data_IF_450862964243
#
_entry.id   IF_450862964243
#
_cell.length_a   1.000
_cell.length_b   1.000
_cell.length_c   1.000
_cell.angle_alpha   90.00
_cell.angle_beta   90.00
_cell.angle_gamma   90.00
#
_symmetry.space_group_name_H-M   'P 1'
#
loop_
_entity.id
_entity.type
_entity.pdbx_description
1 polymer ?
#
# COMPACT_ATOMS: atom_id res chain seq x y z
N UNK A 1 -4.72 -7.23 -3.11
CA UNK A 1 -3.68 -7.58 -2.02
C UNK A 1 -2.82 -9.28 -2.73
N UNK A 2 -1.90 -8.86 -2.62
CA UNK A 2 -0.93 -10.35 -2.80
C UNK A 2 -0.26 -11.24 -1.68
N UNK A 3 -0.03 -12.28 -1.46
CA UNK A 3 0.04 -13.32 -0.62
C UNK A 3 1.71 -12.68 -0.68
N UNK A 4 2.98 -13.49 0.20
CA UNK A 4 3.98 -13.15 0.70
C UNK A 4 5.02 -13.07 -0.50
N UNK A 5 5.95 -12.13 -0.49
CA UNK A 5 7.04 -12.33 -1.37
C UNK A 5 7.17 -10.88 -2.88
N UNK A 6 6.18 -10.61 -2.95
CA UNK A 6 6.25 -9.60 -3.63
C UNK A 6 6.42 -8.34 -3.62
N UNK A 7 6.57 -7.48 -4.29
CA UNK A 7 6.98 -7.48 -5.85
C UNK A 7 9.13 -7.40 -6.24
N UNK A 8 8.88 -8.34 -7.11
CA UNK A 8 10.33 -8.23 -7.66
C UNK A 8 10.61 -9.40 -8.64
N UNK A 9 10.09 -10.43 -8.51
CA UNK A 9 10.58 -11.36 -8.84
C UNK A 9 9.79 -12.91 -8.52
N UNK A 10 8.63 -12.63 -7.94
CA UNK A 10 7.60 -13.45 -7.78
C UNK A 10 6.08 -13.28 -8.45
N UNK A 11 5.57 -14.24 -9.04
CA UNK A 11 4.56 -14.56 -9.77
C UNK A 11 3.34 -14.16 -8.50
N UNK A 12 3.05 -12.99 -8.16
CA UNK A 12 2.07 -11.91 -7.56
C UNK A 12 0.48 -12.32 -7.49
N UNK A 13 -0.26 -13.50 -7.36
CA UNK A 13 -1.32 -13.29 -7.69
C UNK A 13 -2.77 -12.58 -6.25
N UNK A 14 -3.13 -11.34 -6.87
CA UNK A 14 -4.41 -11.51 -5.75
C UNK A 14 -4.93 -11.93 -4.70
N UNK A 15 -5.30 -11.77 -3.64
CA UNK A 15 -6.03 -12.93 -2.54
C UNK A 15 -7.21 -12.03 -2.64
N UNK A 16 -8.36 -12.69 -1.85
CA UNK A 16 -9.56 -12.48 -1.49
C UNK A 16 -9.23 -12.90 0.17
N UNK A 17 -8.69 -13.19 0.03
CA UNK A 17 -8.65 -14.23 1.81
C UNK A 17 -7.35 -14.55 2.37
N UNK A 18 -7.14 -14.84 3.46
CA UNK A 18 -6.15 -15.47 4.08
C UNK A 18 -6.34 -15.99 5.42
N UNK A 19 -5.61 -17.38 5.12
CA UNK A 19 -5.93 -18.16 6.67
C UNK A 19 -4.13 -17.60 7.95
N UNK A 20 -4.78 -17.78 8.81
CA UNK A 20 -4.04 -17.16 9.50
C UNK A 20 -3.72 -18.42 10.27
N UNK A 21 -2.03 -18.71 10.33
CA UNK A 21 -1.50 -19.71 10.33
C UNK A 21 -0.87 -19.31 12.09
N UNK A 22 -1.90 -20.07 13.01
CA UNK A 22 -1.08 -19.88 14.61
C UNK A 22 0.37 -19.90 14.97
N UNK A 23 1.10 -21.21 13.96
CA UNK A 23 2.92 -21.02 14.19
C UNK A 23 3.43 -19.96 13.25
N UNK A 24 2.68 -19.22 12.91
CA UNK A 24 3.67 -18.28 12.11
C UNK A 24 2.95 -16.97 12.15
N UNK A 25 3.81 -16.40 13.66
CA UNK A 25 3.20 -14.67 13.78
C UNK A 25 3.32 -13.66 12.88
N UNK A 26 4.24 -13.66 11.82
CA UNK A 26 4.62 -12.72 10.87
C UNK A 26 4.09 -12.92 9.61
N UNK A 27 2.91 -13.54 9.79
CA UNK A 27 1.83 -13.33 8.04
C UNK A 27 1.92 -11.77 8.35
N UNK A 28 2.26 -11.23 6.94
CA UNK A 28 1.96 -10.30 6.59
C UNK A 28 1.13 -9.62 4.93
N UNK A 29 0.76 -8.94 4.80
CA UNK A 29 -0.33 -8.90 3.90
C UNK A 29 0.39 -7.52 2.48
N UNK A 30 1.07 -8.17 1.86
CA UNK A 30 1.58 -6.88 0.60
C UNK A 30 0.52 -6.42 0.11
N UNK A 31 0.20 -5.16 0.04
CA UNK A 31 -0.90 -4.20 -1.13
C UNK A 31 -0.28 -3.41 -1.58
N UNK A 32 -0.42 -3.45 -2.90
CA UNK A 32 0.06 -2.98 -4.24
C UNK A 32 -0.95 -1.66 -4.94
N UNK A 33 -0.90 -0.33 -4.73
CA UNK A 33 -1.68 0.34 -5.49
C UNK A 33 -0.93 0.81 -6.90
N UNK A 34 -1.86 0.31 -7.15
CA UNK A 34 -0.99 1.17 -8.80
C UNK A 34 -1.77 2.37 -9.67
N UNK A 35 -1.32 3.26 -10.00
CA UNK A 35 -1.79 4.20 -10.45
C UNK A 35 -1.85 4.67 -12.12
N UNK A 36 -2.49 5.16 -12.76
CA UNK A 36 -1.45 5.48 -14.34
C UNK A 36 -2.72 6.23 -14.82
N UNK A 37 -1.49 7.22 -15.32
CA UNK A 37 -2.28 8.39 -16.14
C UNK A 37 -1.70 8.93 -17.61
N UNK A 38 -2.27 8.70 -17.95
CA UNK A 38 -2.26 9.11 -19.74
C UNK A 38 -1.48 10.87 -19.64
N UNK A 39 -1.60 11.91 -19.28
CA UNK A 39 -1.30 12.81 -19.05
C UNK A 39 -0.46 13.49 -17.89
N UNK A 40 0.45 14.32 -18.44
CA UNK A 40 1.52 15.03 -16.87
C UNK A 40 0.20 15.70 -15.75
N UNK A 41 -0.07 15.63 -14.59
CA UNK A 41 -0.74 15.92 -13.77
C UNK A 41 0.38 16.75 -12.37
N UNK A 42 -0.21 17.71 -12.12
CA UNK A 42 0.41 18.15 -10.65
C UNK A 42 -0.17 18.11 -9.38
N UNK A 43 0.59 18.23 -8.27
CA UNK A 43 -0.39 18.45 -6.80
C UNK A 43 -0.98 17.03 -6.80
N UNK A 44 -0.47 16.20 -7.59
CA UNK A 44 -1.43 14.79 -7.02
C UNK A 44 -1.68 14.18 -5.54
N UNK A 45 -2.19 13.82 -5.24
CA UNK A 45 -3.35 13.21 -3.97
C UNK A 45 -3.16 11.62 -4.12
N UNK A 46 -3.22 10.89 -3.93
CA UNK A 46 -2.95 9.48 -3.84
C UNK A 46 -3.22 8.89 -1.89
N UNK A 47 -4.42 8.91 -1.85
CA UNK A 47 -5.09 7.92 -0.64
C UNK A 47 -5.76 6.66 -1.01
N UNK A 48 -5.30 5.91 0.40
CA UNK A 48 -5.50 4.38 -0.05
C UNK A 48 -6.08 3.89 1.57
N UNK A 49 -7.26 3.41 1.85
CA UNK A 49 -7.79 3.45 3.30
C UNK A 49 -7.61 1.89 3.43
N UNK A 50 -7.33 1.45 5.05
CA UNK A 50 -6.67 0.18 5.32
C UNK A 50 -8.00 -0.32 5.84
N UNK A 51 -8.34 -1.98 5.14
CA UNK A 51 -9.38 -2.43 6.05
C UNK A 51 -9.51 -2.49 7.46
N UNK A 52 -10.78 -2.31 8.15
CA UNK A 52 -10.03 -2.68 9.15
C UNK A 52 -10.72 -4.07 9.92
N UNK A 53 -9.97 -4.39 11.02
CA UNK A 53 -9.31 -5.45 11.45
C UNK A 53 -7.69 -6.20 10.79
N UNK A 54 -6.89 -5.26 10.36
CA UNK A 54 -5.42 -4.86 9.92
C UNK A 54 -5.01 -3.55 10.63
N UNK A 55 -3.42 -3.54 10.98
CA UNK A 55 -2.90 -2.64 11.33
C UNK A 55 -1.58 -2.29 9.80
N UNK A 56 -0.81 -1.51 9.82
CA UNK A 56 -0.14 -0.80 8.71
C UNK A 56 0.97 -0.85 9.42
N UNK A 57 2.34 -1.94 9.00
CA UNK A 57 3.47 -2.01 9.34
C UNK A 57 4.41 -0.86 9.08
N UNK A 58 4.48 0.04 10.16
CA UNK A 58 5.35 1.55 10.03
C UNK A 58 6.48 0.48 10.35
N UNK A 59 7.50 0.62 9.90
CA UNK A 59 8.89 0.24 9.61
C UNK A 59 9.73 1.10 10.13
N UNK A 60 9.45 3.14 9.83
CA UNK A 60 9.91 3.89 10.36
C UNK A 60 9.83 4.12 11.86
N UNK A 61 9.18 3.14 12.70
CA UNK A 61 8.93 2.96 14.03
C UNK A 61 9.71 1.77 14.61
N UNK A 62 10.23 1.15 13.99
CA UNK A 62 11.12 0.05 13.89
C UNK A 62 12.55 0.45 14.82
N UNK A 63 12.57 0.73 15.64
CA UNK A 63 13.73 1.08 16.19
C UNK A 63 14.81 0.15 16.33
N UNK A 64 15.83 0.56 15.73
CA UNK A 64 17.38 -0.38 14.98
C UNK A 64 17.73 -1.20 16.20
N UNK A 65 17.18 -2.53 16.60
CA UNK A 65 17.75 -3.10 17.60
C UNK A 65 17.93 -4.86 16.79
N UNK A 66 17.45 -4.68 15.78
CA UNK A 66 17.87 -5.58 14.83
C UNK A 66 18.31 -5.43 13.38
N UNK A 67 17.88 -4.55 12.94
CA UNK A 67 18.24 -4.45 11.50
C UNK A 67 19.61 -4.91 11.47
N UNK A 68 19.17 -5.96 10.23
CA UNK A 68 20.28 -6.34 9.47
C UNK A 68 20.81 -5.46 8.37
N UNK A 69 21.94 -5.63 7.65
CA UNK A 69 22.10 -4.54 6.29
C UNK A 69 20.77 -4.80 5.12
N UNK A 70 20.06 -5.87 5.18
CA UNK A 70 19.08 -6.52 4.18
C UNK A 70 17.73 -5.90 4.93
N UNK A 71 17.11 -5.28 6.12
CA UNK A 71 16.26 -4.63 6.78
C UNK A 71 15.87 -3.14 6.29
N UNK A 72 16.58 -2.66 5.27
CA UNK A 72 15.76 -1.27 5.34
C UNK A 72 14.45 -0.59 5.48
N UNK A 73 13.88 -0.10 6.78
CA UNK A 73 12.56 0.36 7.15
C UNK A 73 12.02 0.91 6.13
N UNK A 74 12.49 1.50 4.82
CA UNK A 74 12.11 1.36 3.94
C UNK A 74 11.38 0.71 2.61
N UNK A 75 11.96 -0.74 3.10
CA UNK A 75 11.63 -1.72 1.69
C UNK A 75 9.80 -1.90 1.50
N UNK A 76 9.27 -1.66 2.38
CA UNK A 76 7.58 -1.79 2.27
C UNK A 76 7.03 -1.09 1.23
N UNK A 77 7.92 0.27 1.32
CA UNK A 77 7.23 1.15 0.66
C UNK A 77 8.30 1.79 -0.85
N UNK A 78 9.00 0.83 -1.05
CA UNK A 78 10.05 1.31 -1.98
C UNK A 78 9.71 -0.28 -2.68
N UNK A 79 9.41 -0.98 -2.74
CA UNK A 79 8.98 -2.44 -3.74
C UNK A 79 8.37 -2.33 -4.63
N UNK A 80 7.81 -0.92 -5.18
CA UNK A 80 7.01 -0.95 -6.10
C UNK A 80 7.91 -0.18 -7.34
N UNK A 81 7.47 0.30 -8.40
CA UNK A 81 7.92 1.44 -9.49
C UNK A 81 7.61 2.77 -9.11
N UNK A 82 8.64 3.74 -9.63
CA UNK A 82 8.26 5.56 -9.23
C UNK A 82 8.03 6.11 -8.13
N UNK A 83 7.85 5.21 -7.14
CA UNK A 83 7.59 5.22 -5.63
C UNK A 83 8.50 6.74 -5.40
N UNK A 84 9.66 6.65 -5.75
CA UNK A 84 10.51 7.77 -5.49
C UNK A 84 9.96 9.11 -6.24
N UNK A 85 9.20 9.06 -6.90
CA UNK A 85 8.13 10.65 -7.34
C UNK A 85 7.59 10.86 -6.56
N UNK A 86 6.97 9.91 -5.35
CA UNK A 86 6.12 10.65 -4.63
C UNK A 86 7.02 11.47 -3.05
N UNK A 87 6.11 12.45 -2.67
CA UNK A 87 7.15 12.55 -1.05
C UNK A 87 7.04 11.45 -0.12
N UNK A 88 7.65 11.34 1.18
CA UNK A 88 7.58 10.20 1.68
C UNK A 88 5.80 10.07 2.16
N UNK A 89 5.23 8.64 2.35
CA UNK A 89 4.41 8.56 2.73
C UNK A 89 3.57 9.00 4.20
N UNK A 90 2.24 9.56 4.38
CA UNK A 90 1.79 9.63 5.41
C UNK A 90 1.05 8.70 6.00
N UNK A 91 1.18 8.22 7.15
CA UNK A 91 0.48 6.98 7.74
C UNK A 91 -0.67 7.46 8.92
N UNK A 92 -1.76 7.67 8.56
CA UNK A 92 -3.07 7.67 9.49
C UNK A 92 -2.98 6.28 10.23
N UNK A 93 -4.18 6.33 11.10
CA UNK A 93 -4.60 5.26 11.54
C UNK A 93 -5.19 4.60 10.98
N UNK A 94 -6.12 4.71 9.69
CA UNK A 94 -7.37 4.20 8.95
C UNK A 94 -7.23 4.30 7.61
N UNK A 95 -5.78 4.77 6.92
CA UNK A 95 -5.17 5.20 5.62
C UNK A 95 -3.84 5.71 5.74
N UNK A 96 -3.27 5.80 4.04
CA UNK A 96 -2.29 6.23 3.97
C UNK A 96 -2.13 7.52 2.44
N UNK A 97 -1.59 8.12 2.99
CA UNK A 97 -1.43 9.18 1.65
C UNK A 97 -0.09 9.52 0.92
N UNK A 98 -0.14 9.71 0.20
CA UNK A 98 0.92 10.01 -0.85
C UNK A 98 0.71 11.36 -1.71
N UNK A 99 1.88 12.07 -1.79
CA UNK A 99 1.90 13.03 -2.44
C UNK A 99 2.61 13.31 -3.70
N UNK A 100 2.30 13.88 -4.62
CA UNK A 100 3.35 14.46 -5.49
C UNK A 100 3.56 15.81 -6.45
N UNK A 101 4.70 16.30 -6.30
CA UNK A 101 4.22 17.78 -7.01
C UNK A 101 4.18 18.02 -8.65
N UNK A 102 4.61 16.96 -9.09
CA UNK A 102 4.37 16.64 -10.29
C UNK A 102 4.67 15.36 -10.27
N UNK A 103 3.85 15.02 -11.81
CA UNK A 103 3.74 13.51 -11.98
C UNK A 103 3.77 13.32 -13.17
N UNK A 104 4.78 12.79 -14.09
CA UNK A 104 4.59 12.37 -15.27
C UNK A 104 3.35 11.38 -15.85
N UNK A 105 3.03 11.12 -17.03
CA UNK A 105 2.38 10.66 -17.42
C UNK A 105 2.83 8.95 -17.37
N UNK A 106 2.34 7.95 -16.45
CA UNK A 106 3.29 6.87 -16.94
C UNK A 106 2.23 5.66 -15.88
N UNK A 107 2.54 4.66 -15.60
CA UNK A 107 2.30 3.88 -14.60
C UNK A 107 3.05 3.70 -13.34
N UNK A 108 2.87 4.06 -11.94
CA UNK A 108 3.23 3.71 -10.50
C UNK A 108 2.74 2.76 -10.10
N UNK A 109 3.46 2.15 -9.23
CA UNK A 109 2.79 1.09 -8.34
C UNK A 109 3.68 1.74 -6.85
N UNK A 110 2.98 2.05 -5.98
CA UNK A 110 3.10 2.31 -4.33
C UNK A 110 2.80 0.68 -3.72
N UNK A 111 3.75 0.18 -2.98
CA UNK A 111 3.40 -1.00 -1.78
C UNK A 111 3.64 -0.57 -0.17
N UNK A 112 2.80 -0.90 0.25
CA UNK A 112 2.71 -1.34 1.93
C UNK A 112 2.64 -2.58 2.39
N UNK A 113 2.89 -2.54 3.99
CA UNK A 113 2.58 -4.38 4.10
C UNK A 113 1.57 -3.21 5.62
N UNK A 114 0.62 -4.74 5.68
CA UNK A 114 -0.51 -4.86 6.65
C UNK A 114 -0.11 -6.10 7.36
N UNK A 115 -0.47 -5.82 8.83
CA UNK A 115 -0.53 -6.88 9.44
C UNK A 115 -2.07 -7.27 9.69
N UNK A 116 -2.20 -8.70 9.79
CA UNK A 116 -3.59 -9.27 10.32
C UNK A 116 -3.83 -8.89 11.58
N UNK A 117 -4.79 -8.22 12.61
CA UNK A 117 -5.16 -7.72 13.82
C UNK A 117 -6.35 -8.63 14.50
N UNK A 118 -7.18 -8.48 13.61
CA UNK A 118 -8.00 -9.78 13.62
C UNK A 118 -9.02 -10.29 12.33
N UNK A 119 -9.81 -11.60 13.17
CA UNK A 119 -10.41 -12.58 11.73
C UNK A 119 -11.68 -11.72 11.59
N UNK A 120 -12.22 -11.81 10.62
CA UNK A 120 -13.76 -11.59 9.72
C UNK A 120 -13.47 -11.04 8.45
N UNK A 121 -14.30 -10.56 7.94
CA UNK A 121 -15.05 -10.21 6.73
C UNK A 121 -14.91 -8.40 6.76
N UNK A 122 -13.86 -7.94 5.86
CA UNK A 122 -13.29 -6.49 6.12
C UNK A 122 -13.78 -5.65 4.78
N UNK A 123 -14.69 -4.34 5.02
CA UNK A 123 -14.43 -4.40 3.29
C UNK A 123 -13.46 -2.75 3.18
N UNK A 124 -12.69 -3.75 2.32
CA UNK A 124 -11.89 -2.61 1.25
C UNK A 124 -12.13 -1.50 0.54
N UNK A 125 -12.12 -0.38 0.98
CA UNK A 125 -12.48 0.67 0.48
C UNK A 125 -11.81 1.24 -0.72
N UNK A 126 -12.21 1.89 -2.04
CA UNK A 126 -11.55 1.96 -2.79
C UNK A 126 -10.39 3.17 -2.73
N UNK A 127 -8.92 2.90 -3.26
CA UNK A 127 -8.00 3.81 -3.22
C UNK A 127 -8.74 5.02 -4.46
N UNK A 128 -8.38 6.34 -3.85
CA UNK A 128 -8.41 7.15 -4.39
C UNK A 128 -7.43 8.11 -5.01
N UNK A 129 -7.18 8.94 -6.21
CA UNK A 129 -5.96 9.57 -6.74
C UNK A 129 -7.25 10.55 -7.17
N UNK A 130 -6.58 11.93 -7.29
CA UNK A 130 -6.93 13.59 -7.00
C UNK A 130 -5.88 14.37 -7.87
N UNK A 131 -5.89 15.88 -8.54
CA UNK A 131 -5.23 16.67 -8.37
C UNK A 131 -6.00 17.71 -7.19
N UNK A 132 -4.74 18.08 -6.14
CA UNK A 132 -5.21 18.92 -5.16
C UNK A 132 -5.66 19.92 -6.00
N UNK A 133 -5.53 20.85 -6.60
CA UNK A 133 -5.94 22.24 -7.17
C UNK A 133 -7.01 22.07 -8.22
N UNK A 134 -7.52 20.56 -8.71
CA UNK A 134 -8.30 20.34 -9.72
C UNK A 134 -9.22 18.80 -9.51
N UNK A 135 -9.72 18.54 -8.68
CA UNK A 135 -10.34 17.77 -8.15
C UNK A 135 -11.58 17.05 -8.50
N UNK A 136 -11.80 17.96 -10.17
CA UNK A 136 -12.50 16.95 -10.95
C UNK A 136 -11.27 15.56 -11.76
N UNK A 137 -10.06 15.94 -11.91
CA UNK A 137 -9.07 15.33 -12.47
C UNK A 137 -8.91 14.06 -10.89
N UNK A 138 -9.72 12.89 -11.21
CA UNK A 138 -9.48 11.94 -10.15
C UNK A 138 -9.42 10.78 -11.13
N UNK A 139 -9.36 9.89 -9.99
CA UNK A 139 -9.53 8.19 -10.56
C UNK A 139 -9.78 7.56 -8.94
N UNK A 140 -10.20 6.17 -9.15
CA UNK A 140 -10.67 5.27 -8.06
C UNK A 140 -10.18 3.81 -8.41
N UNK A 141 -9.75 2.85 -7.74
CA UNK A 141 -10.20 1.74 -7.60
C UNK A 141 -11.76 1.19 -7.26
N UNK A 142 -11.93 -0.07 -7.36
CA UNK A 142 -12.94 -0.95 -7.38
C UNK A 142 -12.36 -0.99 -5.99
N UNK A 143 -14.30 -1.20 -4.65
CA UNK A 143 -13.90 -1.70 -3.86
C UNK A 143 -13.71 -3.10 -3.69
N UNK A 144 -13.60 -3.46 -2.43
CA UNK A 144 -13.74 -5.38 -2.67
C UNK A 144 -14.00 -5.62 -0.92
N UNK A 145 -14.21 -6.94 -0.93
CA UNK A 145 -14.11 -7.93 0.92
C UNK A 145 -13.01 -8.30 0.90
N UNK A 146 -12.10 -8.31 2.02
CA UNK A 146 -11.14 -9.03 2.44
C UNK A 146 -11.09 -9.69 3.55
N UNK A 147 -11.17 -11.35 3.51
CA UNK A 147 -11.33 -12.18 4.76
C UNK A 147 -10.11 -12.74 5.82
N UNK A 148 -10.34 -12.29 6.78
CA UNK A 148 -9.05 -12.98 7.67
C UNK A 148 -9.94 -14.06 8.68
N UNK A 149 -9.21 -15.39 8.26
CA UNK A 149 -9.83 -16.34 8.68
C UNK A 149 -9.08 -17.35 9.84
#
# INVERSE_FOLDING_TARGET
LAGDGCPGDGDCSPIDSLTLDPDDPSQMIMVAVTVTTAQDLYHVMLEDAIPSGTEILDTTLLTSQTATEDDDPRRPFENGWGWWIFNPVQIFDDHLLWTAEFLPAGTYILTYQLLPTHRGAFQVLPARAWQYFYPEVQGSSAGDVFTIE
#
